data_IF_406988013586
#
_entry.id   IF_406988013586
#
_cell.length_a   1.000
_cell.length_b   1.000
_cell.length_c   1.000
_cell.angle_alpha   90.00
_cell.angle_beta   90.00
_cell.angle_gamma   90.00
#
_symmetry.space_group_name_H-M   'P 1'
#
loop_
_entity.id
_entity.type
_entity.pdbx_description
1 polymer ?
#
# COMPACT_ATOMS: atom_id res chain seq x y z
N UNK A 1 14.55 5.57 -21.48
CA UNK A 1 13.90 3.94 -22.21
C UNK A 1 13.48 3.14 -21.94
N UNK A 2 14.95 1.72 -21.46
CA UNK A 2 13.98 0.66 -21.37
C UNK A 2 13.36 0.65 -20.07
N UNK A 3 13.27 1.67 -18.90
CA UNK A 3 13.16 1.30 -17.48
C UNK A 3 11.26 2.15 -17.80
N UNK A 4 10.91 3.21 -18.61
CA UNK A 4 9.56 3.30 -18.95
C UNK A 4 8.89 2.57 -19.80
N UNK A 5 9.76 1.25 -20.61
CA UNK A 5 9.21 0.43 -21.99
C UNK A 5 8.97 -0.82 -20.46
N UNK A 6 9.75 -0.96 -19.87
CA UNK A 6 9.60 -2.23 -18.80
C UNK A 6 8.00 -1.70 -17.72
N UNK A 7 7.62 -0.36 -17.27
CA UNK A 7 6.86 -0.17 -16.49
C UNK A 7 5.85 -0.15 -17.38
N UNK A 8 5.50 0.26 -19.26
CA UNK A 8 4.45 0.25 -19.77
C UNK A 8 4.21 -1.40 -19.85
N UNK A 9 4.61 -2.51 -20.16
CA UNK A 9 4.35 -3.52 -20.33
C UNK A 9 3.82 -4.43 -18.93
N UNK A 10 4.52 -4.08 -17.86
CA UNK A 10 4.43 -4.21 -16.85
C UNK A 10 2.83 -3.74 -16.49
N UNK A 11 2.48 -2.70 -16.55
CA UNK A 11 1.12 -2.52 -16.45
C UNK A 11 -0.06 -3.14 -17.46
N UNK A 12 0.63 -2.52 -18.59
CA UNK A 12 -0.67 -3.84 -19.60
C UNK A 12 -0.21 -5.57 -18.73
N UNK A 13 0.73 -5.80 -19.07
CA UNK A 13 0.57 -7.48 -18.49
C UNK A 13 -0.30 -7.63 -17.15
N UNK A 14 -0.37 -6.72 -16.23
CA UNK A 14 -0.74 -7.06 -15.34
C UNK A 14 -2.26 -6.80 -15.21
N UNK A 15 -2.81 -5.53 -16.05
CA UNK A 15 -4.17 -5.41 -15.72
C UNK A 15 -4.79 -6.33 -16.58
N UNK A 16 -4.18 -7.00 -17.96
CA UNK A 16 -4.66 -8.10 -18.41
C UNK A 16 -5.28 -9.45 -17.76
N UNK A 17 -3.94 -9.72 -16.58
CA UNK A 17 -3.72 -10.48 -15.80
C UNK A 17 -4.99 -10.94 -14.76
N UNK A 18 -5.54 -9.54 -14.51
CA UNK A 18 -6.91 -9.44 -13.74
C UNK A 18 -8.11 -10.33 -14.37
N UNK A 19 -8.39 -10.06 -15.77
CA UNK A 19 -9.41 -10.42 -16.27
C UNK A 19 -10.73 -9.42 -16.50
N UNK A 20 -10.49 -8.23 -15.53
CA UNK A 20 -11.31 -7.79 -15.60
C UNK A 20 -10.95 -6.30 -16.25
N UNK A 21 -10.11 -5.51 -17.52
CA UNK A 21 -10.04 -4.65 -17.76
C UNK A 21 -9.69 -5.59 -19.56
N UNK A 22 -9.80 -4.31 -20.55
CA UNK A 22 -9.43 -4.60 -21.76
C UNK A 22 -8.46 -3.58 -21.95
N UNK A 23 -7.12 -3.96 -22.60
CA UNK A 23 -6.76 -2.63 -22.48
C UNK A 23 -6.26 -1.91 -24.22
N UNK A 24 -6.46 -1.01 -24.37
CA UNK A 24 -6.45 -0.55 -25.64
C UNK A 24 -5.14 0.08 -26.11
N UNK A 25 -4.29 0.21 -27.03
CA UNK A 25 -3.40 0.61 -27.84
C UNK A 25 -3.08 2.55 -27.48
N UNK A 26 -2.10 2.18 -26.47
CA UNK A 26 -1.56 4.05 -26.50
C UNK A 26 -1.83 4.54 -27.61
N UNK A 27 -1.46 4.37 -28.50
CA UNK A 27 -1.25 5.28 -29.67
C UNK A 27 -2.43 5.65 -30.16
N UNK A 28 -3.43 4.68 -30.15
CA UNK A 28 -4.72 4.85 -30.92
C UNK A 28 -5.39 6.08 -29.52
N UNK A 29 -4.94 5.69 -27.93
CA UNK A 29 -5.42 6.89 -27.07
C UNK A 29 -4.84 8.35 -28.08
N UNK A 30 -4.15 8.17 -27.65
CA UNK A 30 -2.52 9.63 -28.06
C UNK A 30 -3.39 10.21 -29.31
N UNK A 31 -3.25 9.40 -30.12
CA UNK A 31 -4.29 10.07 -31.46
C UNK A 31 -5.12 10.59 -31.05
N UNK A 32 -6.53 9.73 -30.85
CA UNK A 32 -7.85 10.35 -30.25
C UNK A 32 -7.95 11.88 -29.69
N UNK A 33 -6.78 11.56 -28.29
CA UNK A 33 -6.65 12.85 -27.47
C UNK A 33 -6.06 14.14 -28.35
N UNK A 34 -5.17 13.89 -29.20
CA UNK A 34 -4.68 15.01 -30.06
C UNK A 34 -4.93 15.43 -31.31
N UNK A 35 -5.86 14.83 -31.70
CA UNK A 35 -7.68 15.13 -32.72
C UNK A 35 -8.56 15.60 -31.65
N UNK A 36 -8.53 15.45 -30.49
CA UNK A 36 -9.85 15.98 -29.66
C UNK A 36 -11.46 15.13 -30.03
N UNK A 37 -11.12 14.02 -30.57
CA UNK A 37 -12.06 12.72 -31.20
C UNK A 37 -12.33 12.02 -29.69
N UNK A 38 -13.35 11.14 -30.00
CA UNK A 38 -13.60 10.10 -28.87
C UNK A 38 -12.69 8.86 -28.66
N UNK A 39 -12.21 9.34 -27.19
CA UNK A 39 -11.36 8.68 -26.85
C UNK A 39 -11.62 7.27 -26.69
N UNK A 40 -11.09 6.18 -27.14
CA UNK A 40 -11.86 4.33 -27.07
C UNK A 40 -11.46 3.85 -25.92
N UNK A 41 -11.03 4.49 -24.67
CA UNK A 41 -10.61 4.10 -23.32
C UNK A 41 -11.75 4.76 -22.38
N UNK A 42 -12.21 4.46 -21.12
CA UNK A 42 -12.90 4.71 -20.00
C UNK A 42 -12.32 5.46 -19.10
N UNK A 43 -10.78 5.04 -19.11
CA UNK A 43 -9.85 5.56 -18.21
C UNK A 43 -8.29 5.29 -18.59
N UNK A 44 -7.63 6.60 -18.80
CA UNK A 44 -5.89 6.64 -19.13
C UNK A 44 -5.16 6.63 -18.14
N UNK A 45 -4.17 5.89 -18.21
CA UNK A 45 -3.14 5.68 -17.07
C UNK A 45 -2.03 6.43 -18.13
N UNK A 46 -1.21 7.63 -17.75
CA UNK A 46 0.03 8.12 -18.26
C UNK A 46 0.74 8.51 -17.44
N UNK A 47 1.78 8.80 -17.55
CA UNK A 47 3.04 9.40 -16.73
C UNK A 47 4.41 8.78 -16.87
N UNK A 48 5.31 9.27 -16.30
CA UNK A 48 6.90 9.01 -16.63
C UNK A 48 7.83 9.07 -15.95
N UNK A 49 9.20 8.50 -15.81
CA UNK A 49 10.31 8.69 -14.98
C UNK A 49 10.67 10.39 -14.75
N UNK A 50 10.36 10.82 -13.83
CA UNK A 50 10.91 12.39 -13.75
C UNK A 50 12.12 12.41 -13.43
N UNK A 51 12.75 11.49 -12.75
CA UNK A 51 14.17 12.03 -12.24
C UNK A 51 14.74 10.18 -12.09
N UNK A 52 16.27 10.35 -12.85
CA UNK A 52 16.81 8.96 -12.39
C UNK A 52 18.00 9.88 -12.08
N UNK A 53 18.78 9.15 -11.04
CA UNK A 53 19.70 9.28 -10.58
C UNK A 53 20.87 8.50 -10.44
N UNK A 54 22.09 8.22 -10.74
CA UNK A 54 22.67 6.87 -10.46
C UNK A 54 24.39 7.58 -9.85
N UNK A 55 25.19 6.39 -9.09
CA UNK A 55 26.11 6.97 -8.16
C UNK A 55 26.60 5.84 -8.05
N UNK A 56 27.97 5.12 -8.86
CA UNK A 56 28.90 4.40 -8.37
C UNK A 56 29.88 4.44 -6.96
N UNK A 57 29.38 4.05 -5.99
CA UNK A 57 30.53 3.94 -5.08
C UNK A 57 31.69 3.00 -4.77
N UNK A 58 32.32 3.22 -4.03
CA UNK A 58 33.46 2.15 -3.93
C UNK A 58 34.07 2.48 -2.08
N UNK A 59 34.20 1.28 -1.64
CA UNK A 59 35.02 1.55 -0.32
C UNK A 59 36.41 0.35 0.25
N UNK A 60 37.39 0.89 0.83
CA UNK A 60 38.34 -0.16 0.65
C UNK A 60 38.15 -0.72 2.09
N UNK A 61 37.92 -2.19 2.43
CA UNK A 61 38.17 -2.65 3.65
C UNK A 61 39.36 -3.19 3.86
N UNK A 62 39.78 -3.11 4.79
CA UNK A 62 40.98 -4.11 5.37
C UNK A 62 40.60 -5.52 6.36
N UNK A 63 40.58 -6.86 5.80
CA UNK A 63 40.45 -7.94 6.48
C UNK A 63 41.86 -8.39 6.92
N UNK A 64 41.94 -8.91 7.94
CA UNK A 64 43.17 -9.62 8.99
C UNK A 64 43.11 -10.72 8.62
N UNK A 65 44.27 -11.62 8.05
CA UNK A 65 44.13 -13.13 8.42
C UNK A 65 43.82 -13.88 9.70
N UNK A 66 43.06 -14.68 10.06
CA UNK A 66 42.88 -14.95 11.55
C UNK A 66 44.36 -15.65 12.36
N UNK A 67 45.25 -15.15 11.37
CA UNK A 67 46.86 -15.43 12.08
C UNK A 67 47.26 -14.39 12.43
N UNK A 68 46.53 -12.79 12.18
CA UNK A 68 47.22 -12.02 12.62
C UNK A 68 48.15 -10.94 11.06
N UNK A 69 48.81 -11.71 10.44
CA UNK A 69 50.02 -11.29 9.99
C UNK A 69 49.93 -10.44 8.80
N UNK A 70 48.97 -10.83 8.09
CA UNK A 70 48.67 -10.41 7.20
C UNK A 70 47.34 -9.16 6.31
N UNK A 71 47.75 -8.42 6.24
CA UNK A 71 46.27 -7.41 5.91
C UNK A 71 45.56 -7.20 4.59
N UNK A 72 44.82 -7.85 3.98
CA UNK A 72 44.30 -7.95 3.04
C UNK A 72 43.45 -6.79 2.30
N UNK A 73 43.85 -5.91 1.49
CA UNK A 73 43.03 -5.06 1.34
C UNK A 73 42.04 -4.70 0.09
N UNK A 74 40.78 -5.07 0.02
CA UNK A 74 40.11 -5.26 -1.28
C UNK A 74 38.84 -4.22 -0.98
N UNK A 75 39.40 -3.77 -2.08
CA UNK A 75 37.32 -2.56 -2.41
C UNK A 75 36.69 -2.88 -2.94
N UNK A 76 35.51 -3.02 -2.50
CA UNK A 76 34.36 -3.10 -2.63
C UNK A 76 33.54 -2.15 -3.24
N UNK A 77 32.79 -1.80 -4.52
CA UNK A 77 31.79 -1.28 -5.56
C UNK A 77 30.68 -1.73 -4.98
N UNK A 78 29.62 -0.65 -5.31
CA UNK A 78 28.31 -1.02 -5.05
C UNK A 78 27.35 0.28 -5.50
N UNK A 79 26.01 0.04 -6.26
CA UNK A 79 26.00 1.23 -7.13
C UNK A 79 24.36 1.78 -5.95
N UNK A 80 24.42 3.13 -6.21
CA UNK A 80 23.70 3.88 -5.55
C UNK A 80 22.32 4.29 -6.52
N UNK A 81 20.76 4.15 -6.68
CA UNK A 81 20.29 4.38 -7.83
C UNK A 81 18.93 5.42 -6.70
N UNK A 82 18.69 6.60 -7.79
CA UNK A 82 16.85 6.97 -7.11
C UNK A 82 16.49 7.25 -7.98
N UNK A 83 15.40 7.44 -8.19
CA UNK A 83 14.05 6.80 -9.18
C UNK A 83 12.55 7.73 -8.50
N UNK A 84 12.53 8.45 -9.40
CA UNK A 84 11.23 9.24 -9.52
C UNK A 84 10.04 8.88 -10.26
N UNK A 85 9.34 8.58 -10.36
CA UNK A 85 8.31 8.53 -10.89
C UNK A 85 6.98 9.08 -10.52
N UNK A 86 6.54 9.74 -11.84
CA UNK A 86 4.95 10.68 -11.80
C UNK A 86 4.36 10.20 -12.66
N UNK A 87 2.69 9.52 -12.23
CA UNK A 87 1.83 9.21 -12.75
C UNK A 87 0.15 9.61 -12.66
N UNK A 88 -0.28 9.91 -13.17
CA UNK A 88 -2.03 10.45 -13.01
C UNK A 88 -2.61 9.27 -14.04
N UNK A 89 -4.51 9.73 -13.27
CA UNK A 89 -5.38 8.51 -14.08
C UNK A 89 -6.25 10.18 -14.13
N UNK A 90 -6.73 9.46 -15.48
CA UNK A 90 -7.87 10.46 -16.04
C UNK A 90 -9.36 9.53 -16.03
N UNK A 91 -10.24 9.94 -16.08
CA UNK A 91 -11.42 9.82 -17.16
C UNK A 91 -11.43 10.28 -17.66
N UNK A 92 -12.05 9.45 -19.21
CA UNK A 92 -11.92 10.28 -20.47
C UNK A 92 -13.41 10.81 -21.04
N UNK A 93 -14.35 10.57 -20.52
CA UNK A 93 -15.63 11.27 -20.87
C UNK A 93 -15.69 12.65 -19.90
N UNK A 94 -15.13 13.29 -19.06
CA UNK A 94 -14.87 14.20 -18.53
C UNK A 94 -13.68 14.69 -18.37
N UNK A 95 -12.78 14.11 -18.64
CA UNK A 95 -11.55 14.42 -19.23
C UNK A 95 -10.95 15.10 -17.16
N UNK A 96 -11.54 14.74 -16.39
CA UNK A 96 -11.18 14.40 -14.93
C UNK A 96 -9.67 13.99 -14.28
N UNK A 97 -8.95 14.40 -13.71
CA UNK A 97 -7.94 14.19 -12.92
C UNK A 97 -8.24 13.19 -11.92
N UNK A 98 -8.26 12.07 -11.56
CA UNK A 98 -8.96 10.99 -10.82
C UNK A 98 -8.36 10.77 -9.62
N UNK A 99 -6.55 10.70 -10.26
CA UNK A 99 -5.49 10.68 -9.40
C UNK A 99 -4.08 11.14 -10.04
N UNK A 100 -3.25 11.41 -9.00
CA UNK A 100 -1.97 12.38 -9.62
C UNK A 100 -1.04 11.78 -8.43
N UNK A 101 -0.16 11.45 -8.32
CA UNK A 101 1.03 10.40 -7.10
C UNK A 101 2.83 11.03 -8.25
N UNK A 102 3.56 11.12 -6.81
CA UNK A 102 4.63 11.10 -7.45
C UNK A 102 5.67 9.64 -6.26
N UNK A 103 6.26 9.23 -6.72
CA UNK A 103 6.89 7.67 -6.30
C UNK A 103 8.39 8.08 -6.56
N UNK A 104 8.58 8.10 -4.89
CA UNK A 104 10.46 8.20 -4.84
C UNK A 104 11.04 7.04 -4.36
N UNK A 105 12.04 6.35 -5.04
CA UNK A 105 12.76 5.10 -4.44
C UNK A 105 13.91 5.54 -4.34
N UNK A 106 14.57 4.90 -3.81
CA UNK A 106 16.11 4.84 -3.40
C UNK A 106 16.74 3.76 -2.99
N UNK A 107 17.47 3.38 -3.80
CA UNK A 107 18.15 1.85 -3.47
C UNK A 107 19.76 1.94 -3.69
N UNK A 108 19.94 0.88 -3.13
CA UNK A 108 21.57 0.59 -3.18
C UNK A 108 21.70 -1.33 -3.34
N UNK A 109 22.84 -1.53 -4.28
CA UNK A 109 23.28 -2.73 -4.40
C UNK A 109 23.94 -3.14 -3.26
N UNK A 110 24.06 -4.53 -3.59
CA UNK A 110 25.04 -5.48 -2.76
C UNK A 110 26.72 -5.01 -2.79
N UNK A 111 27.13 -4.62 -2.17
CA UNK A 111 28.86 -4.61 -2.30
C UNK A 111 29.90 -5.86 -2.56
N UNK A 112 30.41 -5.23 -3.91
CA UNK A 112 30.81 -6.59 -4.80
C UNK A 112 32.16 -6.14 -4.83
N UNK A 113 33.59 -7.06 -4.60
CA UNK A 113 34.89 -7.14 -4.83
C UNK A 113 35.54 -6.98 -6.33
N UNK A 114 34.41 -7.20 -7.27
CA UNK A 114 34.73 -6.63 -8.46
C UNK A 114 33.33 -5.67 -9.15
N UNK A 115 33.99 -4.83 -9.92
CA UNK A 115 33.35 -4.04 -10.04
C UNK A 115 32.31 -4.55 -11.51
N UNK A 116 32.34 -5.59 -11.94
CA UNK A 116 31.74 -6.06 -13.01
C UNK A 116 30.41 -6.70 -12.08
N UNK A 117 30.24 -7.21 -11.62
CA UNK A 117 29.32 -7.85 -10.58
C UNK A 117 28.74 -6.73 -10.25
N UNK A 118 29.08 -5.32 -10.43
CA UNK A 118 27.35 -4.66 -9.90
C UNK A 118 26.59 -3.90 -10.94
N UNK A 119 25.11 -4.69 -10.25
CA UNK A 119 23.99 -4.38 -11.37
C UNK A 119 23.98 -3.18 -12.18
N UNK A 120 23.38 -3.42 -13.48
CA UNK A 120 22.44 -2.18 -14.47
C UNK A 120 21.99 -1.31 -13.02
N UNK A 121 22.12 -0.05 -13.38
CA UNK A 121 21.21 1.01 -12.69
C UNK A 121 20.06 1.01 -13.64
N UNK A 122 19.89 0.19 -14.55
CA UNK A 122 18.03 -0.21 -15.25
C UNK A 122 17.83 -1.32 -15.04
N UNK A 123 18.46 -2.35 -14.74
CA UNK A 123 17.81 -3.61 -14.51
C UNK A 123 17.37 -2.96 -12.17
N UNK A 124 18.43 -2.67 -11.69
CA UNK A 124 17.70 -2.24 -10.90
C UNK A 124 16.37 -1.20 -10.63
N UNK A 125 16.14 -0.67 -11.67
CA UNK A 125 15.10 0.53 -11.21
C UNK A 125 13.79 -0.58 -12.29
N UNK A 126 14.04 -1.56 -13.12
CA UNK A 126 12.98 -2.30 -13.84
C UNK A 126 12.64 -3.13 -12.77
N UNK A 127 13.15 -3.72 -11.72
CA UNK A 127 12.53 -4.65 -10.48
C UNK A 127 11.70 -3.46 -9.97
N UNK A 128 11.42 -2.34 -9.30
CA UNK A 128 10.90 -1.45 -9.08
C UNK A 128 9.78 -0.76 -9.57
N UNK A 129 9.85 -0.44 -11.20
CA UNK A 129 9.09 -0.54 -11.64
C UNK A 129 7.83 -1.18 -11.92
N UNK A 130 8.07 -2.75 -11.98
CA UNK A 130 7.54 -4.11 -12.04
C UNK A 130 6.16 -3.87 -10.55
N UNK A 131 7.18 -3.64 -9.45
CA UNK A 131 6.26 -3.82 -8.16
C UNK A 131 5.49 -2.55 -8.21
N UNK A 132 6.01 -1.35 -8.38
CA UNK A 132 5.22 0.04 -8.47
C UNK A 132 3.84 -0.50 -9.43
N UNK A 133 4.12 -1.29 -10.69
CA UNK A 133 2.72 -1.09 -11.36
C UNK A 133 1.95 -2.47 -11.27
N UNK A 134 2.35 -3.21 -10.18
CA UNK A 134 1.67 -4.43 -9.41
C UNK A 134 0.58 -3.54 -8.51
N UNK A 135 1.32 -2.44 -7.73
CA UNK A 135 0.84 -1.70 -7.02
C UNK A 135 -0.36 -0.68 -7.44
N UNK A 136 0.02 -0.26 -8.53
CA UNK A 136 -1.08 0.79 -9.20
C UNK A 136 -2.34 -0.22 -10.24
N UNK A 137 -1.92 -1.32 -10.11
CA UNK A 137 -3.29 -2.13 -10.67
C UNK A 137 -4.15 -2.76 -9.52
N UNK A 138 -3.16 -2.61 -8.30
CA UNK A 138 -4.80 -3.05 -6.71
C UNK A 138 -4.88 -2.47 -7.04
N UNK A 139 -4.95 -0.43 -7.16
CA UNK A 139 -5.66 0.39 -6.38
C UNK A 139 -7.21 0.47 -7.27
N UNK A 140 -6.79 -0.42 -8.67
CA UNK A 140 -8.01 -0.13 -9.66
C UNK A 140 -9.08 -1.23 -9.49
N UNK A 141 -8.54 -2.95 -8.99
CA UNK A 141 -9.18 -3.90 -8.66
C UNK A 141 -9.72 -4.06 -6.95
N UNK A 142 -11.29 -4.17 -7.43
CA UNK A 142 -12.07 -4.66 -6.14
C UNK A 142 -11.15 -5.65 -5.73
N UNK A 143 -10.91 -5.19 -4.24
CA UNK A 143 -10.11 -6.72 -3.62
C UNK A 143 -10.38 -6.87 -2.77
N UNK A 144 -10.50 -8.22 -2.00
CA UNK A 144 -11.30 -8.93 -0.72
C UNK A 144 -9.54 -9.01 -0.02
N UNK A 145 -9.96 -8.04 1.31
CA UNK A 145 -9.06 -8.38 2.28
C UNK A 145 -9.23 -9.08 3.46
N UNK A 146 -7.93 -10.25 3.51
CA UNK A 146 -8.57 -11.19 5.02
C UNK A 146 -7.33 -9.89 5.97
N UNK A 147 -8.18 -9.37 6.47
CA UNK A 147 -7.77 -8.65 7.51
C UNK A 147 -7.89 -9.28 8.86
N UNK A 148 -6.96 -10.13 9.67
CA UNK A 148 -7.10 -10.25 10.90
C UNK A 148 -6.82 -9.68 12.54
N UNK A 149 -8.04 -9.22 12.27
CA UNK A 149 -8.72 -8.44 13.25
C UNK A 149 -8.37 -8.90 14.83
N UNK A 150 -7.54 -8.47 15.84
CA UNK A 150 -7.00 -8.46 17.33
C UNK A 150 -7.72 -7.90 18.07
N UNK A 151 -8.60 -8.90 18.88
CA UNK A 151 -9.28 -8.14 20.44
C UNK A 151 -8.56 -8.30 21.67
N UNK A 152 -8.14 -6.93 22.04
CA UNK A 152 -7.39 -7.01 23.30
C UNK A 152 -7.93 -7.53 24.65
N UNK A 153 -7.22 -8.32 24.91
CA UNK A 153 -7.16 -9.31 26.66
C UNK A 153 -7.44 -8.46 27.21
N UNK A 154 -8.02 -8.90 28.59
CA UNK A 154 -8.19 -8.44 29.61
C UNK A 154 -8.60 -9.50 30.74
N UNK A 155 -8.63 -9.63 31.29
CA UNK A 155 -8.39 -10.45 32.97
C UNK A 155 -10.02 -10.70 33.25
N UNK A 156 -10.72 -9.89 33.42
CA UNK A 156 -11.66 -10.01 33.87
C UNK A 156 -12.72 -11.08 33.57
N UNK A 157 -13.70 -12.09 33.55
CA UNK A 157 -14.17 -13.03 33.06
C UNK A 157 -15.20 -12.89 32.10
N UNK A 158 -15.96 -11.64 32.21
CA UNK A 158 -16.77 -11.03 31.02
C UNK A 158 -16.13 -10.65 29.90
N UNK A 159 -15.13 -10.18 30.18
CA UNK A 159 -14.35 -9.97 28.79
C UNK A 159 -13.94 -10.82 28.22
N UNK A 160 -13.65 -12.09 28.74
CA UNK A 160 -13.37 -13.36 28.24
C UNK A 160 -14.56 -13.91 27.68
N UNK A 161 -15.99 -14.21 28.08
CA UNK A 161 -16.95 -14.36 27.46
C UNK A 161 -17.18 -14.16 26.25
N UNK A 162 -16.92 -12.48 26.45
CA UNK A 162 -17.77 -11.89 24.90
C UNK A 162 -16.54 -12.25 23.84
N UNK A 163 -14.73 -12.14 24.31
CA UNK A 163 -14.16 -12.60 23.53
C UNK A 163 -14.28 -13.82 22.67
N UNK A 164 -15.02 -14.87 23.78
CA UNK A 164 -14.99 -16.83 23.65
C UNK A 164 -16.43 -16.57 22.16
N UNK A 165 -17.39 -14.97 22.45
CA UNK A 165 -18.62 -15.56 21.71
C UNK A 165 -18.53 -14.57 20.35
N UNK A 166 -16.97 -13.87 20.46
CA UNK A 166 -16.52 -13.40 18.79
C UNK A 166 -15.60 -14.37 18.30
N UNK A 167 -14.78 -15.00 18.68
CA UNK A 167 -14.44 -16.19 18.30
C UNK A 167 -15.01 -17.75 17.70
N UNK A 168 -16.15 -17.64 18.03
CA UNK A 168 -17.54 -18.40 17.65
C UNK A 168 -18.12 -18.14 16.97
N UNK A 169 -17.89 -16.55 16.13
CA UNK A 169 -18.64 -16.39 14.84
C UNK A 169 -19.98 -15.70 15.73
N UNK A 170 -20.03 -15.60 16.88
CA UNK A 170 -21.38 -15.15 18.03
C UNK A 170 -21.35 -12.89 17.54
N UNK A 171 -20.73 -12.67 16.53
CA UNK A 171 -19.88 -11.22 16.66
C UNK A 171 -21.50 -10.46 17.30
N UNK A 172 -22.42 -10.19 16.78
CA UNK A 172 -23.82 -9.10 17.44
C UNK A 172 -23.67 -9.37 19.02
N UNK A 173 -23.89 -10.85 19.67
CA UNK A 173 -23.58 -10.75 20.90
C UNK A 173 -22.19 -10.00 21.57
N UNK A 174 -21.09 -10.82 20.76
CA UNK A 174 -20.25 -10.15 21.65
C UNK A 174 -20.12 -8.65 21.63
N UNK A 175 -20.14 -7.77 20.51
CA UNK A 175 -20.60 -6.45 20.48
C UNK A 175 -21.32 -6.34 21.85
N UNK A 176 -23.26 -6.20 21.79
CA UNK A 176 -23.43 -6.35 22.95
C UNK A 176 -22.79 -6.53 24.28
N UNK A 177 -21.80 -7.41 24.87
CA UNK A 177 -21.53 -7.69 25.85
C UNK A 177 -20.39 -6.91 25.97
N UNK A 178 -19.09 -6.96 24.91
CA UNK A 178 -18.24 -5.52 25.09
C UNK A 178 -19.08 -4.32 25.11
N UNK A 179 -20.29 -3.58 24.73
CA UNK A 179 -20.53 -2.27 24.74
C UNK A 179 -21.32 -2.19 26.57
N UNK A 180 -22.02 -3.21 26.60
CA UNK A 180 -22.26 -3.38 28.35
C UNK A 180 -20.91 -3.37 29.31
N UNK A 181 -20.54 -4.16 29.16
CA UNK A 181 -19.14 -4.01 30.03
C UNK A 181 -18.42 -2.17 29.74
N UNK A 182 -18.15 -1.94 28.78
CA UNK A 182 -18.00 -0.69 28.64
C UNK A 182 -18.24 0.37 28.96
N UNK A 183 -20.20 0.16 29.27
CA UNK A 183 -20.70 0.96 29.54
C UNK A 183 -20.94 0.78 31.39
N UNK A 184 -20.87 -0.06 31.79
CA UNK A 184 -20.80 -0.33 33.10
C UNK A 184 -19.95 -0.56 33.80
N UNK A 185 -17.79 -1.14 33.39
CA UNK A 185 -16.63 -0.98 33.91
C UNK A 185 -16.25 -0.28 33.53
N UNK A 186 -16.64 0.83 32.00
CA UNK A 186 -15.64 1.96 31.39
C UNK A 186 -14.33 1.02 31.35
N UNK A 187 -14.40 -0.33 31.19
CA UNK A 187 -12.90 -0.68 30.11
C UNK A 187 -12.41 -0.28 29.14
N UNK A 188 -11.58 0.37 28.91
CA UNK A 188 -10.71 0.54 27.73
C UNK A 188 -10.83 -0.61 26.61
N UNK A 189 -10.00 -1.73 26.58
CA UNK A 189 -10.53 -2.73 26.04
C UNK A 189 -11.90 -3.37 25.11
N UNK A 190 -12.75 -3.40 26.53
CA UNK A 190 -14.12 -3.33 26.10
C UNK A 190 -15.07 -2.56 24.82
N UNK A 191 -14.71 -1.29 25.10
CA UNK A 191 -14.82 -0.35 23.88
C UNK A 191 -14.24 -0.58 23.04
N UNK A 192 -12.95 -0.76 22.71
CA UNK A 192 -12.11 -1.03 21.85
C UNK A 192 -12.50 -2.21 21.16
N UNK A 193 -12.65 -3.09 21.52
CA UNK A 193 -12.97 -4.27 21.19
C UNK A 193 -14.50 -3.80 20.34
N UNK A 194 -15.52 -3.52 20.85
CA UNK A 194 -16.60 -2.86 20.20
C UNK A 194 -16.29 -2.56 18.73
N UNK A 195 -15.39 -1.79 18.87
CA UNK A 195 -15.25 -0.95 17.44
C UNK A 195 -14.99 -2.23 16.82
N UNK A 196 -13.54 -2.53 17.10
CA UNK A 196 -13.09 -3.11 16.06
C UNK A 196 -13.68 -4.66 15.82
N UNK A 197 -14.78 -5.47 16.29
CA UNK A 197 -16.20 -5.79 15.74
C UNK A 197 -16.89 -5.40 14.89
N UNK A 198 -17.63 -4.13 15.14
CA UNK A 198 -18.10 -3.41 14.13
C UNK A 198 -17.31 -2.87 12.92
N UNK A 199 -16.03 -2.97 12.61
CA UNK A 199 -15.51 -2.98 11.57
C UNK A 199 -15.34 -3.83 10.86
N UNK A 200 -14.81 -5.28 11.70
CA UNK A 200 -15.26 -6.31 11.15
C UNK A 200 -16.59 -7.23 10.12
N UNK A 201 -17.52 -6.58 11.34
CA UNK A 201 -19.12 -6.11 10.30
C UNK A 201 -19.24 -5.64 8.77
N UNK A 202 -18.29 -4.97 8.48
CA UNK A 202 -18.12 -3.91 7.45
C UNK A 202 -19.30 -2.39 7.94
N UNK A 203 -18.90 -2.24 8.71
CA UNK A 203 -19.57 -0.66 9.57
C UNK A 203 -18.61 -0.19 9.84
N UNK A 204 -17.44 0.88 9.31
CA UNK A 204 -16.46 0.94 9.77
C UNK A 204 -17.07 2.82 10.04
N UNK A 205 -18.15 3.40 10.12
CA UNK A 205 -18.50 4.16 9.84
C UNK A 205 -19.06 4.65 11.44
N UNK A 206 -19.54 3.23 11.97
CA UNK A 206 -20.30 2.95 13.38
C UNK A 206 -18.79 2.63 14.34
N UNK A 207 -18.51 1.86 13.40
CA UNK A 207 -16.38 1.55 14.30
C UNK A 207 -15.98 2.91 14.43
N UNK A 208 -15.72 3.66 13.86
CA UNK A 208 -15.33 5.42 13.86
C UNK A 208 -15.96 5.95 15.39
N UNK A 209 -17.19 5.99 15.10
CA UNK A 209 -18.15 6.39 16.38
C UNK A 209 -17.61 6.21 17.42
N UNK A 210 -17.41 5.01 17.26
CA UNK A 210 -17.09 4.04 19.40
C UNK A 210 -15.72 4.19 18.98
N UNK A 211 -14.89 4.02 18.80
CA UNK A 211 -13.31 4.51 18.54
C UNK A 211 -13.22 5.70 18.93
N UNK A 212 -13.88 6.73 18.62
CA UNK A 212 -13.60 8.79 18.91
C UNK A 212 -14.13 8.30 20.35
N UNK A 213 -15.60 7.91 20.89
CA UNK A 213 -15.92 8.20 22.17
C UNK A 213 -14.29 7.18 23.23
N UNK A 214 -14.14 5.97 22.46
CA UNK A 214 -12.95 5.52 23.41
C UNK A 214 -12.05 6.52 23.65
N UNK A 215 -11.15 7.04 22.19
CA UNK A 215 -10.17 7.85 22.23
C UNK A 215 -10.75 9.02 22.79
N UNK A 216 -11.22 9.45 23.10
CA UNK A 216 -11.71 11.04 23.81
C UNK A 216 -11.70 10.51 25.57
N UNK A 217 -12.42 9.40 26.03
CA UNK A 217 -12.11 9.28 27.33
C UNK A 217 -11.07 8.66 27.58
N UNK A 218 -9.83 7.84 26.67
CA UNK A 218 -8.79 7.45 27.50
C UNK A 218 -7.54 7.88 26.64
N UNK A 219 -7.72 8.99 25.98
CA UNK A 219 -6.58 9.42 25.41
C UNK A 219 -5.65 8.32 25.01
N UNK A 220 -5.62 7.52 24.15
CA UNK A 220 -4.98 6.04 24.06
C UNK A 220 -3.94 5.98 22.48
N UNK A 221 -2.97 6.07 22.65
CA UNK A 221 -2.55 6.05 21.51
C UNK A 221 -2.68 4.38 20.70
N UNK A 222 -3.45 3.72 20.92
CA UNK A 222 -4.10 2.78 20.03
C UNK A 222 -4.92 3.16 20.10
N UNK A 223 -6.07 3.55 20.24
CA UNK A 223 -7.57 3.92 19.81
C UNK A 223 -7.17 4.94 18.85
N UNK A 224 -6.24 6.48 19.25
CA UNK A 224 -6.19 7.21 18.21
C UNK A 224 -5.47 6.49 16.72
N UNK A 225 -4.62 5.69 16.83
CA UNK A 225 -3.83 4.65 15.69
C UNK A 225 -5.48 4.17 15.00
N UNK A 226 -6.21 3.45 15.88
CA UNK A 226 -7.32 2.85 14.88
C UNK A 226 -8.08 3.47 14.34
N UNK A 227 -8.60 5.14 14.72
CA UNK A 227 -9.45 6.15 13.84
C UNK A 227 -8.12 6.32 12.69
N UNK A 228 -6.93 6.76 12.61
CA UNK A 228 -6.45 6.44 11.58
C UNK A 228 -6.58 6.03 10.31
N UNK A 229 -7.11 4.31 11.06
CA UNK A 229 -6.89 3.26 9.80
C UNK A 229 -8.37 3.25 9.20
N UNK A 230 -9.72 3.62 10.58
CA UNK A 230 -10.63 3.92 10.34
C UNK A 230 -11.08 4.57 9.61
N UNK A 231 -10.40 5.53 9.35
CA UNK A 231 -10.62 6.86 8.43
C UNK A 231 -9.98 6.70 6.89
N UNK A 232 -9.41 6.29 6.77
CA UNK A 232 -8.33 5.32 5.04
C UNK A 232 -9.33 4.63 5.17
N UNK A 233 -10.08 3.78 5.65
CA UNK A 233 -11.39 2.29 5.04
C UNK A 233 -12.34 3.45 4.63
N UNK A 234 -12.83 4.70 5.64
CA UNK A 234 -14.23 5.03 5.13
C UNK A 234 -13.92 5.53 3.94
N UNK A 235 -12.78 6.51 4.08
CA UNK A 235 -12.38 7.06 2.38
C UNK A 235 -12.26 6.39 1.15
N UNK A 236 -12.19 5.02 1.42
CA UNK A 236 -11.64 4.02 0.33
C UNK A 236 -13.02 3.19 -0.15
N UNK A 237 -13.80 3.15 1.11
CA UNK A 237 -14.89 2.67 0.43
C UNK A 237 -15.86 4.15 -0.19
N UNK A 238 -15.91 5.07 0.35
CA UNK A 238 -16.49 5.95 -0.59
C UNK A 238 -16.01 6.45 -1.89
N UNK A 239 -14.88 6.28 -2.05
CA UNK A 239 -14.00 6.40 -3.16
C UNK A 239 -14.94 4.89 -4.23
N UNK A 240 -14.73 3.86 -3.61
CA UNK A 240 -15.73 2.76 -4.27
C UNK A 240 -16.48 2.80 -4.68
N UNK A 241 -17.86 3.27 -4.13
CA UNK A 241 -19.06 4.08 -4.27
C UNK A 241 -18.97 5.57 -5.15
N UNK A 242 -18.27 5.87 -4.70
CA UNK A 242 -18.30 7.25 -6.36
C UNK A 242 -17.61 6.58 -7.70
N UNK A 243 -17.28 5.54 -7.45
CA UNK A 243 -16.79 4.54 -8.68
C UNK A 243 -18.14 3.85 -9.38
N UNK A 244 -18.94 3.37 -8.34
CA UNK A 244 -20.20 2.78 -8.84
C UNK A 244 -21.35 3.23 -9.75
N UNK A 245 -21.21 4.61 -9.88
CA UNK A 245 -22.23 5.53 -11.06
C UNK A 245 -21.65 5.47 -11.94
N UNK A 246 -22.73 4.62 -12.99
CA UNK A 246 -22.78 4.01 -14.13
C UNK A 246 -22.69 3.06 -15.21
#
# INVERSE_FOLDING_TARGET
>A
ERIASAMTEALINNFEKTGRFSIVSSRLVSHAMAEKTKVPADLVVTGGLTYFGTALQNEQRQSTDKKGGNVRRTTYYWRDITLTIMYSVYETKTNTLLDNREVKYTLSSDPTPERVFVPEAADMAINQVKELSRLIVKDFIPYTEEVALTLLFHKDTTMKTASTNAQLGKIDLAIEQFQRIYDNKGYFEAGYNTAVLLQALGKPEEAYKRMSEVYARFNNDKAKRALIILEQEIASKNKLQTQKIE
#
